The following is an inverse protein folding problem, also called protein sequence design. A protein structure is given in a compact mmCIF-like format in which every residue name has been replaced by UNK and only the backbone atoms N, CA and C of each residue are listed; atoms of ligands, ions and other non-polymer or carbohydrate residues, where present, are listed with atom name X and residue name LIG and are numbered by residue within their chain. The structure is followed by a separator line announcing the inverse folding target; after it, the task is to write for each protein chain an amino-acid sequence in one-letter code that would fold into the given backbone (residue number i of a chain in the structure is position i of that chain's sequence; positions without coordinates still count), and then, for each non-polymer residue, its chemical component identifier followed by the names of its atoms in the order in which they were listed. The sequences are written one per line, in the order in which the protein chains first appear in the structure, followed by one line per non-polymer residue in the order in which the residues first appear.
data_IF_087365200293
#
_entry.id   IF_087365200293
#
_cell.length_a   1.000
_cell.length_b   1.000
_cell.length_c   1.000
_cell.angle_alpha   90.00
_cell.angle_beta   90.00
_cell.angle_gamma   90.00
#
_symmetry.space_group_name_H-M   'P 1'
#
loop_
_entity.id
_entity.type
_entity.pdbx_description
1 polymer ?
#
# COMPACT_ATOMS: atom_id res chain seq x y z
N UNK A 1 -16.10 4.63 14.21
CA UNK A 1 -15.67 3.14 13.43
C UNK A 1 -16.42 2.56 12.28
N UNK A 2 -16.28 3.33 11.49
CA UNK A 2 -17.23 3.25 10.09
C UNK A 2 -15.99 2.47 8.91
N UNK A 3 -14.83 2.59 8.61
CA UNK A 3 -14.20 2.45 7.99
C UNK A 3 -13.71 0.75 7.81
N UNK A 4 -13.67 0.09 9.19
CA UNK A 4 -13.25 -0.99 8.79
C UNK A 4 -14.53 -2.32 8.49
N UNK A 5 -15.21 -1.85 8.08
CA UNK A 5 -16.63 -2.27 7.13
C UNK A 5 -16.66 -2.65 6.09
N UNK A 6 -16.31 -1.05 5.51
CA UNK A 6 -16.16 -1.21 4.28
C UNK A 6 -14.98 -1.63 3.41
N UNK A 7 -13.90 -1.79 4.29
CA UNK A 7 -12.53 -2.75 3.63
C UNK A 7 -12.93 -4.07 3.82
N UNK A 8 -13.57 -4.38 4.59
CA UNK A 8 -14.05 -5.88 4.62
C UNK A 8 -14.68 -6.31 3.22
N UNK A 9 -15.59 -5.11 3.01
CA UNK A 9 -16.65 -5.70 1.66
C UNK A 9 -15.81 -6.24 0.65
N UNK A 10 -14.98 -5.03 0.25
CA UNK A 10 -14.12 -5.06 -0.84
C UNK A 10 -13.42 -6.28 -1.22
N UNK A 11 -12.84 -6.56 0.14
CA UNK A 11 -11.59 -7.33 0.21
C UNK A 11 -12.30 -9.28 -0.29
N UNK A 12 -13.70 -9.01 -0.14
CA UNK A 12 -14.54 -10.32 -0.50
C UNK A 12 -15.27 -10.39 -1.61
N UNK A 13 -14.88 -9.69 -2.55
CA UNK A 13 -15.68 -9.64 -4.02
C UNK A 13 -14.24 -9.82 -4.70
N UNK A 14 -13.98 -11.46 -4.74
CA UNK A 14 -13.79 -12.21 -5.68
C UNK A 14 -12.44 -12.47 -6.35
N UNK A 15 -11.27 -11.32 -5.24
CA UNK A 15 -9.82 -12.06 -5.52
C UNK A 15 -9.10 -12.34 -4.95
N UNK A 16 -7.98 -13.30 -5.10
CA UNK A 16 -7.31 -14.24 -4.08
C UNK A 16 -5.88 -13.42 -4.55
N UNK A 17 -5.76 -12.38 -3.23
CA UNK A 17 -4.18 -12.02 -3.18
C UNK A 17 -2.85 -13.17 -2.56
N UNK A 18 -2.01 -12.79 -3.08
CA UNK A 18 -0.89 -13.32 -3.09
C UNK A 18 -0.52 -13.30 -1.45
N UNK A 19 0.09 -13.93 -0.82
CA UNK A 19 0.46 -13.96 0.45
C UNK A 19 1.12 -12.68 0.79
N UNK A 20 2.14 -12.00 0.12
CA UNK A 20 2.83 -10.40 -0.03
C UNK A 20 1.77 -9.23 -0.19
N UNK A 21 1.07 -9.82 -1.51
CA UNK A 21 -0.12 -8.32 -1.00
C UNK A 21 -0.82 -8.52 -0.37
N UNK A 22 -0.98 -9.57 0.53
CA UNK A 22 -1.78 -9.28 1.40
C UNK A 22 -1.49 -8.74 2.78
N UNK A 23 -0.24 -9.05 2.97
CA UNK A 23 0.60 -8.33 3.68
C UNK A 23 1.23 -6.93 3.52
N UNK A 24 1.12 -6.46 2.33
CA UNK A 24 1.00 -5.35 2.15
C UNK A 24 0.28 -4.41 2.61
N UNK A 25 -1.63 -4.67 1.99
CA UNK A 25 -2.82 -4.58 2.55
C UNK A 25 -2.67 -4.41 3.84
N UNK A 26 -2.70 -5.57 4.46
CA UNK A 26 -2.35 -5.39 5.83
C UNK A 26 -1.80 -4.44 6.83
N UNK A 27 -0.58 -4.29 6.34
CA UNK A 27 0.89 -3.43 7.08
C UNK A 27 0.15 -1.65 6.66
N UNK A 28 -0.64 -1.36 5.45
CA UNK A 28 -1.08 -0.50 4.98
C UNK A 28 -2.65 -0.25 6.00
N UNK A 29 -2.77 -0.66 6.18
CA UNK A 29 -3.96 -0.63 7.14
C UNK A 29 -3.73 -0.55 9.08
N UNK A 30 -2.51 -0.92 9.24
CA UNK A 30 -2.13 -0.86 10.52
C UNK A 30 -0.94 0.38 10.99
N UNK A 31 -0.53 0.29 10.17
CA UNK A 31 0.74 1.62 10.20
C UNK A 31 0.16 3.21 9.42
N UNK A 32 -0.46 2.83 8.76
CA UNK A 32 -1.11 4.01 7.58
C UNK A 32 -0.23 3.91 6.47
N UNK A 33 0.12 5.20 6.00
CA UNK A 33 0.42 5.73 4.48
C UNK A 33 2.24 5.15 4.99
N UNK A 34 2.93 4.60 4.05
CA UNK A 34 4.33 4.09 4.11
C UNK A 34 4.71 3.98 2.87
N UNK A 35 5.97 4.50 2.85
CA UNK A 35 7.02 4.48 1.48
C UNK A 35 7.63 3.04 1.11
N UNK A 36 7.72 3.38 -0.41
CA UNK A 36 7.97 2.03 -0.29
C UNK A 36 9.62 1.41 0.43
N UNK A 37 10.51 2.26 0.67
CA UNK A 37 11.53 1.79 1.94
C UNK A 37 10.75 1.17 3.47
N UNK A 38 9.80 2.17 3.53
CA UNK A 38 9.43 1.20 4.68
C UNK A 38 9.09 0.39 4.48
N UNK A 39 7.79 0.03 3.85
CA UNK A 39 7.30 -1.71 2.91
C UNK A 39 8.59 -2.52 3.27
N UNK A 40 9.52 -1.86 2.27
CA UNK A 40 10.95 -2.69 2.25
C UNK A 40 11.15 -3.72 3.08
N UNK A 41 11.41 -2.52 4.52
CA UNK A 41 12.07 -2.62 5.88
C UNK A 41 11.35 -4.03 6.94
N UNK A 42 10.06 -3.59 6.35
CA UNK A 42 8.96 -4.30 7.31
C UNK A 42 8.16 -5.42 6.94
N UNK A 43 8.82 -6.14 5.54
CA UNK A 43 8.18 -6.88 4.84
C UNK A 43 9.16 -7.77 4.44
N UNK A 44 10.52 -7.58 5.04
CA UNK A 44 11.70 -7.95 4.14
C UNK A 44 11.79 -8.57 3.10
N UNK A 45 11.35 -7.98 2.34
CA UNK A 45 11.27 -8.53 0.77
C UNK A 45 11.75 -7.04 -0.27
N UNK A 46 12.34 -7.86 -1.27
CA UNK A 46 13.26 -6.95 -2.31
C UNK A 46 12.40 -5.83 -3.11
N UNK A 47 13.21 -5.04 -3.06
CA UNK A 47 12.70 -3.87 -3.40
C UNK A 47 11.63 -4.11 -4.65
N UNK A 48 11.85 -4.37 -5.59
CA UNK A 48 11.37 -4.22 -6.80
C UNK A 48 10.38 -5.05 -6.66
N UNK A 49 10.20 -6.46 -6.28
CA UNK A 49 8.86 -7.19 -5.57
C UNK A 49 8.19 -6.66 -4.98
N UNK A 50 8.58 -5.64 -3.98
CA UNK A 50 7.16 -4.94 -3.23
C UNK A 50 6.74 -3.43 -4.37
N UNK A 51 7.54 -3.00 -4.86
CA UNK A 51 7.07 -2.28 -6.34
C UNK A 51 6.30 -2.54 -7.01
N UNK A 52 6.30 -3.85 -7.70
CA UNK A 52 5.32 -4.25 -8.47
C UNK A 52 4.25 -5.04 -8.24
N UNK A 53 4.22 -5.42 -6.60
CA UNK A 53 3.19 -5.93 -5.85
C UNK A 53 2.35 -4.54 -5.74
N UNK A 54 2.66 -3.65 -5.28
CA UNK A 54 1.74 -2.04 -5.18
C UNK A 54 1.71 -1.85 -6.76
N UNK A 55 2.17 -1.77 -7.42
CA UNK A 55 1.47 -1.77 -9.10
C UNK A 55 0.47 -2.32 -9.19
N UNK A 56 0.68 -3.67 -8.91
CA UNK A 56 -0.61 -4.53 -8.99
C UNK A 56 -2.11 -4.04 -8.50
N UNK A 57 -1.91 -3.68 -7.00
CA UNK A 57 -2.92 -3.54 -6.22
C UNK A 57 -2.91 -1.98 -6.49
N UNK A 58 -2.57 -1.39 -7.14
CA UNK A 58 -2.89 0.19 -8.02
C UNK A 58 -3.85 -0.31 -8.94
N UNK A 59 -3.87 -1.06 -9.80
CA UNK A 59 -3.83 -1.52 -10.94
C UNK A 59 -5.23 -1.95 -10.40
N UNK A 60 -5.78 -2.55 -8.92
CA UNK A 60 -6.92 -3.42 -8.72
C UNK A 60 -7.86 -1.81 -7.84
N UNK A 61 -7.37 -0.90 -7.69
CA UNK A 61 -7.85 0.08 -6.85
C UNK A 61 -7.69 0.13 -5.54
N UNK A 62 -7.42 -0.93 -4.97
CA UNK A 62 -6.81 -1.45 -3.56
C UNK A 62 -6.28 -0.14 -2.89
N UNK A 63 -5.01 0.41 -3.59
CA UNK A 63 -4.16 1.60 -3.08
C UNK A 63 -4.06 2.18 -3.57
N UNK A 64 -3.78 3.74 -3.05
CA UNK A 64 -3.07 4.78 -3.69
C UNK A 64 -1.91 5.89 -3.49
N UNK A 65 -1.37 6.05 -4.65
CA UNK A 65 -0.14 6.60 -4.54
C UNK A 65 -0.63 8.12 -4.61
N UNK A 66 0.19 9.06 -3.36
CA UNK A 66 0.66 10.56 -3.09
C UNK A 66 2.05 10.96 -3.22
N UNK A 67 2.16 12.29 -3.13
CA UNK A 67 3.59 12.61 -2.58
C UNK A 67 3.23 13.94 -1.80
N UNK A 68 4.05 13.75 -0.78
CA UNK A 68 3.77 14.99 0.22
C UNK A 68 5.09 15.55 0.13
N UNK A 69 5.36 16.76 -0.65
CA UNK A 69 5.99 18.00 -0.46
C UNK A 69 6.63 18.52 0.51
N UNK A 70 7.93 17.78 0.58
CA UNK A 70 8.35 18.45 2.16
C UNK A 70 9.36 20.50 1.77
N UNK A 71 9.36 20.90 0.71
CA UNK A 71 9.10 22.16 1.05
C UNK A 71 10.90 21.96 0.61
N UNK A 72 11.37 21.36 0.79
CA UNK A 72 13.01 20.67 0.30
C UNK A 72 13.31 20.54 -0.79
N UNK A 73 14.40 21.01 -1.93
CA UNK A 73 14.94 20.90 -2.75
C UNK A 73 15.06 18.74 -2.73
N UNK A 74 14.30 18.61 -4.27
CA UNK A 74 15.03 17.28 -4.52
C UNK A 74 13.74 16.45 -5.31
N UNK A 75 14.03 15.12 -5.02
CA UNK A 75 12.67 14.18 -5.73
C UNK A 75 12.11 14.02 -4.55
N UNK A 76 10.35 14.30 -4.32
CA UNK A 76 9.88 14.15 -3.27
C UNK A 76 9.57 12.57 -3.05
N UNK A 77 9.08 12.11 -1.54
CA UNK A 77 8.45 11.22 -1.08
C UNK A 77 7.60 10.54 -1.30
N UNK A 78 6.95 9.42 -2.22
CA UNK A 78 5.92 9.02 -2.73
C UNK A 78 6.09 8.15 -1.61
N UNK A 79 4.73 8.19 -1.09
CA UNK A 79 4.05 7.39 -0.09
C UNK A 79 2.11 6.58 -0.87
N UNK A 80 2.49 5.59 -0.24
CA UNK A 80 1.14 4.57 -0.25
C UNK A 80 0.14 3.83 0.56
N UNK A 81 -1.02 4.38 0.40
CA UNK A 81 -2.12 4.18 1.37
C UNK A 81 -3.33 3.33 0.75
N UNK A 82 -4.27 2.89 1.50
CA UNK A 82 -5.32 2.29 1.06
C UNK A 82 -6.27 3.18 0.60
N UNK A 83 -6.79 2.86 -0.86
CA UNK A 83 -7.87 3.70 -1.07
C UNK A 83 -9.35 3.72 -0.14
N UNK A 84 -9.78 4.96 -0.36
CA UNK A 84 -10.83 5.16 0.33
C UNK A 84 -12.17 4.74 -0.56
#
# INVERSE_FOLDING_TARGET
MANTIVVKNEINSKEYLTPIQYNLIKKLQIVGPSTRRDLVKVLDSPRTTIYDNLLKLQKRRLIEKFTRNNGMRGRPLVFWKLKE
#
